data_IF_396410814704
#
_entry.id   IF_396410814704
#
_cell.length_a   1.000
_cell.length_b   1.000
_cell.length_c   1.000
_cell.angle_alpha   90.00
_cell.angle_beta   90.00
_cell.angle_gamma   90.00
#
_symmetry.space_group_name_H-M   'P 1'
#
loop_
_entity.id
_entity.type
_entity.pdbx_description
1 polymer ?
#
# COMPACT_ATOMS: atom_id res chain seq x y z
N UNK A 1 10.54 15.12 -31.70
CA UNK A 1 11.03 13.63 -31.28
C UNK A 1 11.36 13.83 -29.85
N UNK A 2 10.67 13.32 -28.74
CA UNK A 2 10.80 12.59 -28.53
C UNK A 2 9.32 11.66 -27.88
N UNK A 3 8.50 11.12 -27.83
CA UNK A 3 7.27 11.19 -26.94
C UNK A 3 7.50 9.26 -26.30
N UNK A 4 8.07 9.11 -25.05
CA UNK A 4 8.04 7.49 -24.42
C UNK A 4 8.75 8.00 -23.09
N UNK A 5 7.54 6.80 -22.28
CA UNK A 5 5.98 6.64 -22.10
C UNK A 5 5.66 7.35 -20.75
N UNK A 6 4.15 7.74 -20.98
CA UNK A 6 3.83 8.31 -19.56
C UNK A 6 3.18 7.68 -18.76
N UNK A 7 3.63 7.00 -18.48
CA UNK A 7 3.64 5.42 -17.49
C UNK A 7 4.20 5.64 -16.31
N UNK A 8 5.53 6.62 -16.32
CA UNK A 8 6.19 6.21 -15.11
C UNK A 8 5.85 7.31 -14.34
N UNK A 9 5.33 8.29 -14.35
CA UNK A 9 4.84 9.17 -13.45
C UNK A 9 3.88 8.98 -12.93
N UNK A 10 2.33 7.66 -13.60
CA UNK A 10 1.00 7.86 -12.51
C UNK A 10 1.31 6.66 -11.46
N UNK A 11 2.38 5.36 -11.56
CA UNK A 11 2.58 5.34 -10.71
C UNK A 11 3.82 5.56 -9.69
N UNK A 12 3.92 6.42 -9.76
CA UNK A 12 5.23 7.04 -8.91
C UNK A 12 4.48 7.90 -8.00
N UNK A 13 3.34 8.51 -7.98
CA UNK A 13 2.55 9.28 -7.15
C UNK A 13 1.42 8.49 -6.57
N UNK A 14 1.01 7.57 -6.75
CA UNK A 14 -0.77 6.85 -6.65
C UNK A 14 -0.48 6.71 -4.67
N UNK A 15 0.39 5.90 -4.47
CA UNK A 15 0.15 5.58 -3.02
C UNK A 15 1.48 5.70 -2.46
N UNK A 16 2.65 6.10 -2.72
CA UNK A 16 4.05 6.15 -2.20
C UNK A 16 4.29 6.67 -0.94
N UNK A 17 3.63 8.04 -0.88
CA UNK A 17 3.33 9.08 0.23
C UNK A 17 2.44 8.36 1.65
N UNK A 18 1.44 7.79 1.02
CA UNK A 18 0.82 6.56 2.32
C UNK A 18 1.56 5.73 3.00
N UNK A 19 2.28 4.96 1.96
CA UNK A 19 2.83 3.49 2.26
C UNK A 19 4.21 4.30 3.19
N UNK A 20 4.84 5.44 3.39
CA UNK A 20 5.89 6.23 3.51
C UNK A 20 5.27 6.57 5.22
N UNK A 21 4.14 7.24 5.47
CA UNK A 21 3.90 7.16 6.57
C UNK A 21 3.56 5.81 7.45
N UNK A 22 3.48 4.69 6.94
CA UNK A 22 3.07 3.51 7.52
C UNK A 22 4.30 2.58 7.58
N UNK A 23 5.33 2.78 7.45
CA UNK A 23 6.62 2.47 6.66
C UNK A 23 7.09 2.30 8.19
N UNK A 24 7.01 3.52 8.57
CA UNK A 24 8.10 3.35 10.60
C UNK A 24 7.59 2.59 11.14
N UNK A 25 6.34 2.33 11.08
CA UNK A 25 5.70 1.59 12.27
C UNK A 25 5.93 0.00 11.88
N UNK A 26 6.00 -0.16 10.84
CA UNK A 26 6.25 -1.75 10.07
C UNK A 26 7.74 -1.99 10.50
N UNK A 27 8.53 -1.25 10.55
CA UNK A 27 10.00 -1.40 10.87
C UNK A 27 9.92 -1.52 11.89
N UNK A 28 9.20 -0.85 13.01
CA UNK A 28 9.47 -1.04 14.52
C UNK A 28 9.32 -2.33 14.91
N UNK A 29 7.71 -2.86 14.68
CA UNK A 29 7.32 -4.23 14.56
C UNK A 29 8.49 -5.18 14.07
N UNK A 30 9.13 -4.98 12.94
CA UNK A 30 9.77 -5.64 12.23
C UNK A 30 11.20 -5.94 13.58
N UNK A 31 11.70 -5.17 14.04
CA UNK A 31 12.92 -5.00 14.73
C UNK A 31 12.58 -5.15 15.88
N UNK A 32 11.40 -5.02 16.65
CA UNK A 32 10.46 -5.69 17.51
C UNK A 32 10.54 -7.05 17.74
N UNK A 33 9.80 -7.29 16.77
CA UNK A 33 9.73 -8.66 16.66
C UNK A 33 11.63 -10.01 16.68
N UNK A 34 12.04 -9.25 16.00
CA UNK A 34 13.76 -9.71 15.77
C UNK A 34 14.22 -9.67 17.13
N UNK A 35 14.20 -8.43 17.77
CA UNK A 35 15.25 -8.31 18.95
C UNK A 35 14.55 -9.21 20.19
N UNK A 36 13.15 -9.40 20.34
CA UNK A 36 12.25 -10.04 21.56
C UNK A 36 12.50 -11.53 21.30
N UNK A 37 12.51 -12.15 19.92
CA UNK A 37 12.52 -13.60 19.98
C UNK A 37 13.95 -14.08 19.77
N UNK A 38 14.90 -13.27 19.19
CA UNK A 38 16.37 -13.48 18.85
C UNK A 38 15.87 -14.11 17.62
N UNK A 39 15.47 -14.31 16.61
CA UNK A 39 14.92 -14.42 15.47
C UNK A 39 16.33 -14.01 14.46
N UNK A 40 16.77 -14.79 14.15
CA UNK A 40 17.91 -13.75 12.82
C UNK A 40 17.67 -13.37 12.04
N UNK A 41 18.20 -11.94 11.56
CA UNK A 41 17.66 -11.09 10.85
C UNK A 41 17.71 -11.68 9.38
N UNK A 42 16.68 -11.65 9.02
CA UNK A 42 16.03 -12.26 7.33
C UNK A 42 16.06 -11.62 6.74
N UNK A 43 16.55 -11.28 5.64
CA UNK A 43 16.60 -9.60 4.40
C UNK A 43 15.41 -10.66 3.32
N UNK A 44 14.71 -11.73 3.60
CA UNK A 44 13.84 -12.41 2.81
C UNK A 44 12.28 -12.00 3.50
N UNK A 45 12.47 -12.00 4.82
CA UNK A 45 11.37 -11.67 5.69
C UNK A 45 11.08 -10.72 5.89
N UNK A 46 11.77 -9.22 5.58
CA UNK A 46 12.20 -8.13 5.88
C UNK A 46 11.36 -7.22 4.28
N UNK A 47 11.93 -8.00 3.29
CA UNK A 47 11.43 -7.98 2.09
C UNK A 47 9.95 -8.24 1.66
N UNK A 48 9.22 -9.69 2.53
CA UNK A 48 8.37 -9.94 2.62
C UNK A 48 7.10 -9.29 2.88
N UNK A 49 7.33 -8.76 4.04
CA UNK A 49 6.76 -7.54 5.28
C UNK A 49 6.48 -6.23 4.07
N UNK A 50 7.60 -5.87 3.36
CA UNK A 50 7.31 -4.61 2.55
C UNK A 50 6.13 -4.76 1.69
N UNK A 51 6.62 -5.83 0.99
CA UNK A 51 5.50 -6.48 -0.30
C UNK A 51 4.31 -6.64 0.24
N UNK A 52 4.00 -7.10 1.48
CA UNK A 52 2.96 -7.58 2.44
C UNK A 52 2.00 -6.50 2.65
N UNK A 53 2.97 -5.32 2.76
CA UNK A 53 2.39 -3.94 3.14
C UNK A 53 1.67 -2.84 2.04
N UNK A 54 2.44 -3.00 1.30
CA UNK A 54 2.08 -2.53 -0.06
C UNK A 54 0.82 -3.22 -0.78
N UNK A 55 1.01 -4.62 -1.08
CA UNK A 55 -0.17 -5.01 -1.63
C UNK A 55 -1.29 -5.48 -0.74
N UNK A 56 -1.29 -5.41 0.26
CA UNK A 56 -2.68 -5.15 1.47
C UNK A 56 -3.20 -3.70 1.07
N UNK A 57 -2.15 -3.33 1.29
CA UNK A 57 -2.89 -1.28 1.20
C UNK A 57 -3.45 -1.36 -0.27
N UNK A 58 -2.80 -1.59 -1.22
CA UNK A 58 -3.85 -1.93 -2.57
C UNK A 58 -4.58 -2.72 -3.01
N UNK A 59 -5.12 -3.80 -2.22
CA UNK A 59 -5.93 -5.18 -2.51
C UNK A 59 -7.30 -4.41 -1.57
N UNK A 60 -6.70 -3.93 -0.42
CA UNK A 60 -8.45 -3.66 0.62
C UNK A 60 -8.78 -2.29 0.12
N UNK A 61 -7.94 -1.48 -0.75
CA UNK A 61 -8.66 -0.30 -1.22
C UNK A 61 -9.34 -0.78 -2.47
N UNK A 62 -9.12 -2.13 -3.34
CA UNK A 62 -9.80 -2.43 -4.95
C UNK A 62 -10.62 -2.83 -3.87
N UNK A 63 -10.50 -3.84 -2.94
CA UNK A 63 -11.62 -4.46 -2.50
C UNK A 63 -12.94 -4.02 -1.73
N UNK A 64 -12.86 -2.86 -1.05
CA UNK A 64 -13.79 -1.92 -0.69
C UNK A 64 -14.02 -0.90 -1.81
N UNK A 65 -13.45 -0.78 -2.72
CA UNK A 65 -14.28 -0.30 -4.12
C UNK A 65 -14.89 -1.06 -4.59
N UNK A 66 -14.42 -2.13 -4.77
CA UNK A 66 -15.65 -3.55 -5.30
C UNK A 66 -16.97 -3.93 -4.75
N UNK A 67 -16.46 -3.73 -3.14
CA UNK A 67 -17.68 -4.23 -2.41
C UNK A 67 -18.38 -2.50 -2.65
N UNK A 68 -18.29 -1.37 -1.67
CA UNK A 68 -18.99 -0.39 -1.65
C UNK A 68 -19.54 0.12 -3.16
N UNK A 69 -19.85 -0.43 -4.56
CA UNK A 69 -19.45 -0.02 -5.76
C UNK A 69 -21.27 0.13 -5.64
N UNK A 70 -21.87 -0.33 -4.87
CA UNK A 70 -23.59 0.00 -5.31
C UNK A 70 -24.00 1.15 -4.39
N UNK A 71 -23.10 1.02 -2.80
CA UNK A 71 -23.73 1.45 -1.90
C UNK A 71 -22.85 3.24 -1.99
N UNK A 72 -21.95 3.47 -2.65
CA UNK A 72 -21.05 5.01 -2.94
C UNK A 72 -22.29 5.17 -4.01
N UNK A 73 -22.56 4.78 -4.92
CA UNK A 73 -23.80 5.19 -6.20
C UNK A 73 -24.79 6.03 -5.56
N UNK A 74 -25.30 5.27 -4.07
CA UNK A 74 -26.58 6.02 -3.95
C UNK A 74 -26.53 7.21 -2.64
N UNK A 75 -25.44 7.51 -2.19
CA UNK A 75 -24.42 8.12 -1.44
C UNK A 75 -24.06 9.59 -1.53
N UNK A 76 -24.76 10.65 -2.28
CA UNK A 76 -24.74 12.00 -2.84
C UNK A 76 -23.46 12.24 -2.75
N UNK A 77 -22.57 11.86 -1.15
CA UNK A 77 -21.10 12.08 -0.78
C UNK A 77 -20.10 11.39 -1.85
N UNK A 78 -20.52 10.09 -2.44
CA UNK A 78 -19.29 9.65 -3.01
C UNK A 78 -19.77 9.76 -4.28
N UNK A 79 -21.08 10.16 -5.17
CA UNK A 79 -21.02 10.42 -6.79
C UNK A 79 -20.29 10.47 -7.44
N UNK A 80 -19.48 11.66 -6.75
CA UNK A 80 -18.53 12.52 -7.82
C UNK A 80 -16.41 12.41 -7.31
N UNK A 81 -16.67 10.46 -7.10
CA UNK A 81 -15.27 10.13 -6.95
C UNK A 81 -14.80 9.95 -8.21
N UNK A 82 -13.73 10.56 -8.67
CA UNK A 82 -13.26 10.01 -10.21
C UNK A 82 -12.80 8.02 -9.91
#
# INVERSE_FOLDING_TARGET
>A
MNQRPRLLNYLSLVKFSHTVFAMPFAIIGFFLAVRHDQYPFSWSIFIAVILCMVFARTAAMAFNRYVDREIDGKNPRTALRE
#
